data_IF_605589478727
#
_entry.id   IF_605589478727
#
_cell.length_a   1.000
_cell.length_b   1.000
_cell.length_c   1.000
_cell.angle_alpha   90.00
_cell.angle_beta   90.00
_cell.angle_gamma   90.00
#
_symmetry.space_group_name_H-M   'P 1'
#
loop_
_entity.id
_entity.type
_entity.pdbx_description
1 polymer ?
#
# COMPACT_ATOMS: atom_id res chain seq x y z
N UNK A 1 1.30 9.74 -9.84
CA UNK A 1 2.26 9.20 -10.78
C UNK A 1 1.36 9.65 -12.16
N UNK A 2 0.50 8.34 -12.40
CA UNK A 2 0.16 8.40 -13.59
C UNK A 2 -0.93 9.98 -14.29
N UNK A 3 -1.12 10.30 -12.83
CA UNK A 3 -2.04 11.39 -13.66
C UNK A 3 -1.26 12.65 -13.78
N UNK A 4 0.08 12.84 -13.34
CA UNK A 4 0.99 13.53 -13.82
C UNK A 4 1.73 13.41 -15.29
N UNK A 5 1.64 12.13 -15.72
CA UNK A 5 2.16 11.65 -16.69
C UNK A 5 0.80 11.72 -17.96
N UNK A 6 -0.34 11.31 -17.73
CA UNK A 6 -1.18 11.52 -18.60
C UNK A 6 -2.31 12.83 -18.83
N UNK A 7 -2.54 13.69 -17.72
CA UNK A 7 -2.11 14.93 -17.63
C UNK A 7 -1.55 16.26 -17.39
N UNK A 8 -0.52 16.30 -17.99
CA UNK A 8 0.72 16.61 -17.55
C UNK A 8 0.51 18.55 -18.06
N UNK A 9 -0.40 19.02 -18.87
CA UNK A 9 -0.86 20.23 -18.57
C UNK A 9 -1.88 20.39 -17.66
N UNK A 10 -2.41 19.61 -16.55
CA UNK A 10 -2.92 19.51 -16.05
C UNK A 10 -2.73 19.63 -14.03
N UNK A 11 -1.65 19.51 -14.01
CA UNK A 11 -0.95 19.22 -13.34
C UNK A 11 0.42 19.64 -12.90
N UNK A 12 0.17 20.75 -12.16
CA UNK A 12 1.95 21.64 -11.46
C UNK A 12 2.47 20.92 -10.73
N UNK A 13 2.22 20.10 -9.56
CA UNK A 13 2.86 19.32 -8.53
C UNK A 13 1.79 18.23 -8.35
N UNK A 14 3.09 17.56 -7.85
CA UNK A 14 2.97 16.11 -7.61
C UNK A 14 3.32 15.18 -6.35
N UNK A 15 2.43 14.90 -5.61
CA UNK A 15 3.13 14.40 -4.01
C UNK A 15 3.05 12.93 -4.05
N UNK A 16 3.95 11.80 -3.96
CA UNK A 16 4.14 10.50 -4.37
C UNK A 16 4.56 9.98 -3.00
N UNK A 17 3.56 9.40 -2.21
CA UNK A 17 4.21 9.07 -0.72
C UNK A 17 3.94 7.49 -0.52
N UNK A 18 5.39 6.94 0.02
CA UNK A 18 5.09 5.40 -0.32
C UNK A 18 4.71 4.66 -1.34
N UNK A 19 5.22 4.89 -2.74
CA UNK A 19 4.91 4.33 -3.35
C UNK A 19 6.02 3.85 -4.77
N UNK A 20 5.70 3.28 -5.71
CA UNK A 20 6.73 2.34 -6.22
C UNK A 20 5.96 2.67 -7.84
N UNK A 21 7.20 2.36 -8.52
CA UNK A 21 6.86 2.67 -10.28
C UNK A 21 6.29 1.51 -10.72
N UNK A 22 6.16 0.17 -10.20
CA UNK A 22 5.40 -1.22 -10.37
C UNK A 22 5.71 -1.93 -8.86
N UNK A 23 4.47 -2.99 -8.91
CA UNK A 23 4.39 -3.92 -7.81
C UNK A 23 5.68 -4.84 -7.93
N UNK A 24 6.33 -5.28 -7.01
CA UNK A 24 7.18 -6.47 -6.76
C UNK A 24 6.17 -7.95 -7.04
N UNK A 25 6.97 -8.97 -7.34
CA UNK A 25 6.85 -10.35 -7.94
C UNK A 25 6.03 -10.97 -6.22
N UNK A 26 6.90 -10.48 -5.05
CA UNK A 26 6.28 -10.42 -3.63
C UNK A 26 4.97 -9.39 -4.07
N UNK A 27 4.77 -8.74 -3.57
CA UNK A 27 3.59 -7.79 -3.75
C UNK A 27 2.49 -8.72 -4.57
N UNK A 28 2.60 -8.90 -5.82
CA UNK A 28 1.76 -9.28 -6.82
C UNK A 28 1.16 -10.39 -6.62
N UNK A 29 2.40 -11.48 -5.98
CA UNK A 29 1.75 -13.15 -4.77
C UNK A 29 1.13 -12.80 -3.93
N UNK A 30 1.37 -11.57 -3.00
CA UNK A 30 0.40 -11.93 -1.30
C UNK A 30 -0.62 -11.08 -2.29
N UNK A 31 -1.39 -10.47 -2.98
CA UNK A 31 -2.21 -9.73 -3.62
C UNK A 31 -3.11 -10.65 -4.51
N UNK A 32 -2.37 -12.13 -4.52
CA UNK A 32 -3.19 -13.21 -5.41
C UNK A 32 -3.54 -14.61 -4.35
N UNK A 33 -2.70 -14.49 -3.21
CA UNK A 33 -3.81 -15.07 -2.13
C UNK A 33 -5.12 -14.88 -1.44
N UNK A 34 -4.63 -12.81 -1.65
CA UNK A 34 -5.84 -12.56 -1.24
C UNK A 34 -6.82 -13.02 -2.06
N UNK A 35 -6.89 -12.62 -3.30
CA UNK A 35 -7.59 -12.54 -4.01
C UNK A 35 -7.97 -14.36 -4.27
N UNK A 36 -7.72 -15.48 -4.06
CA UNK A 36 -7.69 -16.10 -4.11
C UNK A 36 -8.43 -16.48 -2.76
N UNK A 37 -8.31 -16.23 -1.99
CA UNK A 37 -9.03 -16.10 -0.78
C UNK A 37 -10.85 -16.33 -0.63
N UNK A 38 -10.78 -14.56 -1.55
CA UNK A 38 -12.07 -14.65 -1.26
C UNK A 38 -12.67 -14.80 -2.94
N UNK A 39 -11.65 -15.22 -3.84
CA UNK A 39 -12.54 -16.26 -4.91
C UNK A 39 -13.42 -17.43 -4.60
N UNK A 40 -12.74 -18.44 -3.75
CA UNK A 40 -12.90 -19.62 -2.87
C UNK A 40 -14.16 -19.87 -1.83
N UNK A 41 -14.15 -18.49 -1.73
CA UNK A 41 -15.12 -18.60 -0.81
C UNK A 41 -16.63 -19.06 -1.07
N UNK A 42 -16.79 -19.81 -0.46
CA UNK A 42 -18.51 -20.41 -1.18
C UNK A 42 -19.60 -19.21 -1.09
N UNK A 43 -19.50 -18.25 -0.52
CA UNK A 43 -20.43 -17.39 -0.68
C UNK A 43 -20.03 -15.83 -1.66
N UNK A 44 -18.88 -16.27 -2.53
CA UNK A 44 -18.32 -15.31 -3.34
C UNK A 44 -19.20 -15.46 -4.41
N UNK A 45 -19.90 -16.08 -4.77
CA UNK A 45 -20.95 -16.54 -6.27
C UNK A 45 -20.39 -16.18 -7.07
N UNK A 46 -19.00 -16.46 -8.06
CA UNK A 46 -18.48 -15.62 -9.15
C UNK A 46 -18.21 -13.87 -8.69
N UNK A 47 -18.77 -13.21 -7.97
CA UNK A 47 -18.33 -12.07 -7.76
C UNK A 47 -20.56 -11.38 -7.46
N UNK A 48 -21.40 -12.22 -7.81
CA UNK A 48 -22.90 -12.16 -7.44
C UNK A 48 -23.29 -12.21 -6.19
N UNK A 49 -22.74 -12.21 -5.06
CA UNK A 49 -22.64 -12.85 -3.94
C UNK A 49 -24.43 -11.83 -3.44
N UNK A 50 -24.29 -10.38 -3.56
CA UNK A 50 -25.55 -9.99 -3.14
C UNK A 50 -27.02 -10.69 -3.94
N UNK A 51 -27.04 -11.36 -5.19
CA UNK A 51 -28.09 -11.76 -5.62
C UNK A 51 -28.39 -12.62 -4.92
N UNK A 52 -27.73 -13.26 -3.98
CA UNK A 52 -27.65 -14.79 -3.14
C UNK A 52 -28.05 -13.95 -1.99
N UNK A 53 -27.81 -12.94 -1.36
CA UNK A 53 -28.25 -12.29 0.12
C UNK A 53 -27.23 -12.98 1.04
N UNK A 54 -25.89 -13.13 0.49
CA UNK A 54 -24.79 -13.11 1.58
C UNK A 54 -23.62 -11.94 0.79
N UNK A 55 -22.57 -12.17 1.77
CA UNK A 55 -21.19 -11.95 1.44
C UNK A 55 -20.17 -12.68 1.43
N UNK A 56 -19.11 -12.94 0.90
CA UNK A 56 -18.11 -13.71 1.13
C UNK A 56 -17.02 -13.15 2.21
N UNK A 57 -17.24 -13.11 3.32
CA UNK A 57 -16.97 -12.68 4.82
C UNK A 57 -15.95 -13.32 4.85
N UNK A 58 -15.60 -14.66 4.93
CA UNK A 58 -14.91 -15.52 5.52
C UNK A 58 -13.33 -14.88 4.22
N UNK A 59 -13.55 -15.15 3.25
CA UNK A 59 -12.40 -14.63 2.45
C UNK A 59 -12.08 -13.38 2.02
N UNK A 60 -12.88 -12.37 2.41
CA UNK A 60 -12.74 -11.17 2.77
C UNK A 60 -11.47 -10.76 4.56
N UNK A 61 -12.28 -11.53 4.97
CA UNK A 61 -10.88 -11.50 6.22
C UNK A 61 -9.97 -12.11 6.16
N UNK A 62 -9.50 -12.99 5.21
CA UNK A 62 -8.31 -13.72 5.47
C UNK A 62 -7.64 -12.90 4.45
N UNK A 63 -7.80 -12.29 3.31
CA UNK A 63 -7.50 -11.22 2.39
C UNK A 63 -6.88 -10.07 2.89
N UNK A 64 -7.73 -9.65 4.09
CA UNK A 64 -7.78 -8.46 5.37
C UNK A 64 -6.03 -8.79 6.09
N UNK A 65 -6.67 -10.06 6.90
CA UNK A 65 -5.52 -10.63 7.89
C UNK A 65 -3.91 -10.77 6.92
N UNK A 66 -4.12 -10.88 5.26
CA UNK A 66 -3.02 -11.04 4.56
C UNK A 66 -2.53 -9.74 4.36
N UNK A 67 -3.26 -8.97 3.95
CA UNK A 67 -2.77 -7.36 3.54
C UNK A 67 -2.39 -6.44 4.67
N UNK A 68 -3.06 -6.77 6.39
CA UNK A 68 -2.60 -6.31 7.90
C UNK A 68 -1.12 -6.41 7.66
N UNK A 69 -0.94 -8.29 8.11
CA UNK A 69 0.60 -8.64 7.74
C UNK A 69 1.54 -7.77 6.87
N UNK A 70 1.18 -7.21 5.47
CA UNK A 70 2.06 -6.32 5.06
C UNK A 70 2.52 -4.90 5.57
N UNK A 71 1.75 -4.49 6.12
CA UNK A 71 1.44 -2.76 6.10
C UNK A 71 2.23 -2.80 7.60
N UNK A 72 2.80 -3.76 8.30
CA UNK A 72 2.86 -3.88 9.70
C UNK A 72 4.75 -4.18 9.13
N UNK A 73 5.71 -3.62 10.06
CA UNK A 73 7.53 -3.93 10.12
C UNK A 73 7.46 -5.18 10.68
N UNK A 74 8.10 -5.86 10.88
CA UNK A 74 8.95 -6.93 11.62
C UNK A 74 9.03 -6.94 13.34
N UNK A 75 9.39 -4.83 13.49
CA UNK A 75 9.87 -4.89 14.63
C UNK A 75 8.99 -4.45 15.41
N UNK A 76 7.70 -3.84 14.69
CA UNK A 76 5.98 -3.48 15.19
C UNK A 76 5.56 -4.53 15.42
N UNK A 77 5.70 -5.34 14.55
CA UNK A 77 4.59 -6.75 15.12
C UNK A 77 5.35 -7.37 16.27
N UNK A 78 6.83 -7.48 16.10
CA UNK A 78 7.61 -7.89 17.44
C UNK A 78 7.07 -6.86 19.18
N UNK A 79 7.61 -5.79 18.57
CA UNK A 79 6.71 -5.25 19.66
C UNK A 79 5.54 -5.04 20.46
N UNK A 80 4.37 -5.01 19.33
CA UNK A 80 3.12 -4.79 19.72
C UNK A 80 2.66 -6.44 20.38
N UNK A 81 3.42 -7.69 20.05
CA UNK A 81 2.41 -8.96 20.27
C UNK A 81 3.65 -10.18 21.07
N UNK A 82 5.07 -10.03 20.22
CA UNK A 82 6.21 -10.67 20.95
C UNK A 82 5.52 -12.28 20.05
N UNK A 83 5.44 -12.89 21.73
CA UNK A 83 4.76 -14.24 21.70
C UNK A 83 4.22 -14.57 22.64
N UNK A 84 3.04 -13.72 22.88
CA UNK A 84 1.89 -13.82 24.08
C UNK A 84 0.76 -14.59 23.68
N UNK A 85 0.80 -15.09 25.07
CA UNK A 85 -0.61 -16.00 24.44
C UNK A 85 -1.75 -15.02 25.21
N UNK A 86 -2.74 -15.78 24.75
CA UNK A 86 -4.09 -14.91 25.08
C UNK A 86 -4.33 -15.52 26.86
N UNK A 87 -4.36 -16.71 26.79
CA UNK A 87 -4.81 -17.34 28.03
C UNK A 87 -3.82 -17.72 28.72
N UNK A 88 -2.02 -17.94 28.41
CA UNK A 88 -1.08 -18.19 29.23
C UNK A 88 -0.89 -19.36 29.28
N UNK A 89 -2.06 -20.50 28.07
CA UNK A 89 -1.70 -21.39 28.13
C UNK A 89 -1.19 -22.20 26.68
N UNK A 90 -0.23 -23.06 25.89
CA UNK A 90 -0.39 -23.45 24.93
C UNK A 90 -1.25 -24.77 24.86
N UNK A 91 -2.37 -24.70 23.81
CA UNK A 91 -3.49 -25.97 23.81
C UNK A 91 -2.90 -26.55 21.89
N UNK A 92 -3.14 -27.81 21.65
CA UNK A 92 -3.13 -28.28 20.62
C UNK A 92 -4.65 -28.11 19.73
N UNK A 93 -5.22 -26.97 19.87
CA UNK A 93 -5.81 -26.83 18.73
C UNK A 93 -5.77 -25.46 17.76
N UNK A 94 -6.76 -25.35 16.81
CA UNK A 94 -6.78 -24.61 15.56
C UNK A 94 -7.50 -22.68 16.09
N UNK A 95 -8.12 -23.18 17.06
CA UNK A 95 -8.23 -22.08 18.02
C UNK A 95 -7.16 -20.63 18.24
N UNK A 96 -7.34 -19.71 19.23
CA UNK A 96 -6.77 -17.99 19.24
C UNK A 96 -5.67 -18.49 20.05
N UNK A 97 -4.31 -18.85 20.10
CA UNK A 97 -4.04 -18.94 21.57
C UNK A 97 -2.65 -17.31 21.30
N UNK A 98 -2.60 -17.30 20.53
CA UNK A 98 -1.44 -15.95 20.12
C UNK A 98 -2.46 -14.59 20.27
N UNK A 99 -1.64 -13.11 20.75
CA UNK A 99 -2.58 -12.16 20.74
C UNK A 99 -2.32 -11.66 19.04
N UNK A 100 -1.29 -11.96 18.38
CA UNK A 100 -1.28 -11.41 17.19
C UNK A 100 -2.53 -11.87 16.50
N UNK A 101 -3.06 -13.42 16.60
CA UNK A 101 -4.37 -13.82 16.03
C UNK A 101 -5.34 -13.11 16.37
N UNK A 102 -5.31 -13.36 17.83
CA UNK A 102 -7.08 -12.15 18.14
C UNK A 102 -6.66 -10.99 16.98
N UNK A 103 -6.07 -10.59 17.28
CA UNK A 103 -5.63 -8.67 17.00
C UNK A 103 -6.00 -8.95 15.30
N UNK A 104 -5.58 -9.76 14.47
CA UNK A 104 -6.08 -9.72 13.01
C UNK A 104 -6.76 -10.26 12.84
N UNK A 105 -7.74 -11.22 13.33
CA UNK A 105 -9.33 -11.48 13.33
C UNK A 105 -10.33 -10.80 13.40
N UNK A 106 -9.65 -9.84 14.83
CA UNK A 106 -10.56 -8.22 14.57
C UNK A 106 -10.32 -7.40 14.23
N UNK A 107 -9.38 -7.20 13.55
CA UNK A 107 -8.94 -6.08 12.31
C UNK A 107 -10.19 -6.44 10.95
N UNK A 108 -9.52 -8.13 10.59
CA UNK A 108 -10.37 -8.80 9.46
C UNK A 108 -11.95 -8.39 9.88
N UNK A 109 -12.48 -9.08 11.08
CA UNK A 109 -13.91 -8.87 11.20
C UNK A 109 -14.35 -6.69 11.02
N UNK A 110 -13.81 -6.18 11.34
CA UNK A 110 -14.18 -4.39 11.04
C UNK A 110 -13.62 -4.13 9.60
N UNK A 111 -13.24 -4.89 8.90
CA UNK A 111 -12.49 -4.39 7.63
C UNK A 111 -14.07 -4.87 6.89
N UNK A 112 -14.43 -6.23 6.73
CA UNK A 112 -15.58 -7.51 5.81
C UNK A 112 -16.64 -5.96 6.20
N UNK A 113 -17.32 -5.37 7.00
CA UNK A 113 -18.38 -4.77 7.49
C UNK A 113 -18.30 -3.05 6.82
N UNK A 114 -17.27 -3.01 5.76
CA UNK A 114 -16.66 -1.74 5.85
C UNK A 114 -16.26 -1.73 4.37
N UNK A 115 -15.90 -2.81 3.72
CA UNK A 115 -15.17 -2.86 2.34
C UNK A 115 -16.06 -3.56 1.61
N UNK A 116 -15.89 -3.86 0.54
CA UNK A 116 -16.68 -4.30 -0.70
C UNK A 116 -15.64 -5.53 -1.12
N UNK A 117 -15.85 -6.66 -1.66
CA UNK A 117 -14.97 -8.00 -1.61
C UNK A 117 -14.57 -7.94 -3.47
N UNK A 118 -15.73 -7.74 -4.40
CA UNK A 118 -15.16 -7.55 -5.90
C UNK A 118 -14.48 -5.92 -5.70
N UNK A 119 -14.92 -4.99 -5.28
CA UNK A 119 -14.16 -3.47 -5.14
C UNK A 119 -12.20 -3.83 -4.32
N UNK A 120 -12.40 -5.18 -3.52
CA UNK A 120 -11.03 -5.85 -3.21
C UNK A 120 -10.22 -5.94 -4.30
N UNK A 121 -10.71 -7.32 -4.93
CA UNK A 121 -10.82 -7.59 -6.52
C UNK A 121 -9.93 -6.83 -7.09
N UNK A 122 -10.96 -5.90 -7.92
CA UNK A 122 -10.48 -4.75 -8.85
C UNK A 122 -9.36 -3.84 -8.35
N UNK A 123 -9.60 -3.50 -7.34
CA UNK A 123 -8.05 -2.59 -6.68
C UNK A 123 -7.05 -3.50 -7.02
N UNK A 124 -6.88 -4.34 -6.41
CA UNK A 124 -5.77 -4.90 -5.89
C UNK A 124 -5.17 -5.66 -7.45
N UNK A 125 -5.79 -5.80 -8.30
CA UNK A 125 -5.45 -6.27 -9.72
C UNK A 125 -5.05 -4.83 -10.61
N UNK A 126 -5.59 -3.62 -10.29
CA UNK A 126 -5.55 -2.31 -10.67
C UNK A 126 -3.89 -1.92 -10.56
N UNK A 127 -3.55 -2.35 -9.09
CA UNK A 127 -1.93 -2.02 -8.50
C UNK A 127 -1.22 -3.33 -9.18
N UNK A 128 -1.78 -4.68 -9.29
CA UNK A 128 -0.88 -5.58 -9.84
C UNK A 128 -0.51 -4.66 -11.27
N UNK A 129 -1.46 -4.15 -12.23
CA UNK A 129 -1.29 -3.77 -13.52
C UNK A 129 -0.60 -2.34 -13.44
N UNK A 130 -0.45 -2.29 -12.54
CA UNK A 130 0.22 -0.52 -12.57
C UNK A 130 2.05 -0.84 -12.97
N UNK A 131 2.14 -0.33 -14.08
CA UNK A 131 2.85 0.06 -14.79
C UNK A 131 3.71 1.33 -15.87
N UNK A 132 3.88 2.46 -15.25
CA UNK A 132 4.14 3.68 -16.34
C UNK A 132 5.56 3.90 -16.92
N UNK A 133 5.49 2.36 -16.73
CA UNK A 133 7.08 2.27 -18.16
C UNK A 133 6.80 1.14 -18.86
N UNK A 134 5.85 0.81 -19.18
CA UNK A 134 5.13 -0.52 -20.25
C UNK A 134 4.78 0.64 -21.47
N UNK A 135 4.22 1.60 -21.35
CA UNK A 135 4.41 2.46 -22.56
C UNK A 135 5.18 2.77 -23.27
N UNK A 136 6.18 2.67 -22.47
CA UNK A 136 7.88 3.10 -22.79
C UNK A 136 9.12 2.58 -23.03
N UNK A 137 8.86 1.32 -23.52
CA UNK A 137 9.78 0.32 -23.57
C UNK A 137 10.48 0.05 -22.24
N UNK A 138 9.73 -0.53 -21.25
CA UNK A 138 9.92 -0.37 -19.87
C UNK A 138 11.10 0.67 -19.01
N UNK A 139 10.97 2.22 -20.29
CA UNK A 139 12.10 2.85 -19.35
C UNK A 139 11.41 3.78 -19.04
N UNK A 140 11.33 4.05 -17.42
CA UNK A 140 10.73 4.58 -16.53
C UNK A 140 10.82 6.35 -17.15
N UNK A 141 12.05 6.85 -17.15
CA UNK A 141 12.43 7.96 -17.44
C UNK A 141 11.71 8.62 -18.63
N UNK A 142 11.43 8.07 -19.72
CA UNK A 142 10.68 8.44 -20.91
C UNK A 142 8.61 8.70 -20.45
N UNK A 143 8.16 7.66 -19.52
CA UNK A 143 7.13 8.13 -19.34
C UNK A 143 7.06 9.39 -18.49
N UNK A 144 8.00 9.77 -17.64
CA UNK A 144 8.08 11.62 -17.02
C UNK A 144 7.85 12.54 -17.92
N UNK A 145 9.08 12.46 -19.16
CA UNK A 145 9.23 13.49 -19.99
C UNK A 145 8.50 14.84 -20.76
N UNK A 146 7.16 13.70 -20.80
CA UNK A 146 6.06 15.22 -21.14
C UNK A 146 5.74 15.73 -20.00
N UNK A 147 5.70 15.29 -18.61
CA UNK A 147 5.34 15.80 -17.02
C UNK A 147 5.90 17.35 -17.04
N UNK A 148 4.88 18.23 -16.55
CA UNK A 148 5.28 19.53 -16.53
C UNK A 148 5.02 19.92 -14.73
N UNK A 149 4.94 18.41 -13.61
CA UNK A 149 4.52 18.48 -12.51
C UNK A 149 6.00 18.80 -11.77
N UNK A 150 5.85 19.55 -10.80
CA UNK A 150 7.27 19.34 -9.48
C UNK A 150 6.86 18.08 -8.87
N UNK A 151 7.83 17.63 -8.53
CA UNK A 151 7.77 16.40 -7.65
C UNK A 151 7.94 16.57 -5.92
N UNK A 152 7.41 15.85 -5.70
CA UNK A 152 7.78 15.76 -3.79
C UNK A 152 7.57 14.10 -3.51
N UNK A 153 8.60 13.15 -3.07
CA UNK A 153 8.69 12.29 -3.01
C UNK A 153 8.85 11.75 -1.45
N UNK A 154 8.28 10.80 -0.83
CA UNK A 154 8.67 10.48 0.62
C UNK A 154 8.47 8.71 0.69
N UNK A 155 9.53 8.61 1.48
CA UNK A 155 9.33 6.88 1.52
C UNK A 155 9.69 6.71 3.45
N UNK A 156 9.51 5.49 3.55
CA UNK A 156 9.48 5.17 4.95
C UNK A 156 10.83 3.89 5.25
N UNK A 157 11.08 4.07 6.25
CA UNK A 157 12.57 3.63 6.79
C UNK A 157 12.03 1.58 6.43
N UNK A 158 10.87 1.57 7.03
CA UNK A 158 10.71 0.09 7.72
C UNK A 158 9.63 -0.28 6.56
N UNK A 159 9.38 0.60 5.32
CA UNK A 159 8.11 -0.20 4.76
C UNK A 159 9.08 -1.12 3.86
N UNK A 160 8.47 -2.50 3.86
CA UNK A 160 8.84 -3.14 2.68
C UNK A 160 8.28 -3.46 1.65
N UNK A 161 7.18 -2.98 1.65
CA UNK A 161 6.01 -3.04 1.21
C UNK A 161 6.47 -2.32 -0.44
N UNK A 162 6.35 -1.01 -0.30
CA UNK A 162 7.15 -0.11 -1.08
C UNK A 162 8.71 0.94 -0.52
N UNK A 163 9.31 0.11 -0.41
CA UNK A 163 11.14 0.22 -0.11
C UNK A 163 11.08 1.87 -0.52
N UNK A 164 11.79 2.30 0.53
CA UNK A 164 12.69 3.12 0.07
C UNK A 164 14.01 3.57 -1.32
N UNK A 165 14.09 2.08 -1.29
CA UNK A 165 14.73 1.86 -2.79
C UNK A 165 13.89 1.83 -3.81
N UNK A 166 12.43 1.91 -3.56
CA UNK A 166 11.69 1.96 -4.52
C UNK A 166 11.14 3.48 -4.80
N UNK A 167 11.31 4.10 -3.87
CA UNK A 167 11.01 5.46 -4.17
C UNK A 167 12.07 5.86 -4.51
N UNK A 168 13.61 6.01 -4.22
CA UNK A 168 14.66 6.13 -4.74
C UNK A 168 14.23 5.92 -6.64
N UNK A 169 14.16 4.33 -6.88
CA UNK A 169 14.33 4.44 -8.52
C UNK A 169 13.02 5.46 -9.03
N UNK A 170 12.32 5.95 -8.50
CA UNK A 170 10.91 7.19 -8.52
C UNK A 170 11.69 8.09 -9.22
N UNK A 171 12.58 8.97 -7.64
CA UNK A 171 13.37 9.86 -8.09
C UNK A 171 14.70 10.24 -9.06
N UNK A 172 15.42 8.73 -9.19
CA UNK A 172 16.55 8.73 -10.49
C UNK A 172 15.38 8.79 -11.62
N UNK A 173 14.14 8.23 -11.95
CA UNK A 173 13.83 8.28 -13.11
C UNK A 173 13.06 9.78 -13.64
N UNK A 174 12.63 10.59 -12.45
CA UNK A 174 12.20 12.27 -12.63
C UNK A 174 13.34 12.97 -12.33
N UNK A 175 14.59 12.48 -12.11
CA UNK A 175 15.96 13.31 -12.37
C UNK A 175 16.62 13.14 -14.07
N UNK A 176 16.49 11.52 -14.67
CA UNK A 176 16.79 11.40 -16.31
C UNK A 176 16.27 12.25 -17.05
N UNK A 177 14.42 12.24 -16.69
CA UNK A 177 13.80 13.05 -17.02
C UNK A 177 13.74 14.58 -16.60
N UNK A 178 14.72 15.43 -16.30
CA UNK A 178 14.90 16.45 -16.06
C UNK A 178 13.92 17.15 -15.41
N UNK A 179 13.21 16.23 -13.92
CA UNK A 179 12.22 16.92 -13.48
C UNK A 179 12.69 17.83 -11.72
N UNK A 180 11.86 18.37 -11.61
CA UNK A 180 11.96 18.77 -10.56
C UNK A 180 11.20 18.46 -9.36
N UNK A 181 12.22 17.32 -8.44
CA UNK A 181 12.21 16.87 -7.24
C UNK A 181 12.47 16.82 -6.26
N UNK A 182 11.80 16.49 -5.09
CA UNK A 182 12.52 16.95 -3.66
C UNK A 182 11.84 15.58 -2.88
N UNK A 183 13.08 15.24 -2.09
CA UNK A 183 13.16 13.51 -2.01
C UNK A 183 13.30 13.80 -0.14
N UNK A 184 12.44 12.83 0.79
CA UNK A 184 12.48 13.01 2.07
C UNK A 184 12.53 11.83 2.27
N UNK A 185 13.52 10.48 3.04
CA UNK A 185 13.11 9.36 3.70
C UNK A 185 13.02 9.68 5.50
N UNK A 186 11.90 8.90 5.74
CA UNK A 186 11.17 9.13 7.07
C UNK A 186 11.66 7.75 7.75
N UNK A 187 12.19 8.02 8.79
CA UNK A 187 12.64 7.14 9.71
C UNK A 187 11.55 7.10 10.35
N UNK A 188 11.15 5.69 10.36
CA UNK A 188 9.60 5.39 11.28
C UNK A 188 10.29 3.64 10.99
N UNK A 189 9.03 3.27 12.63
CA UNK A 189 8.95 2.01 12.80
C UNK A 189 7.60 0.92 12.24
N UNK A 190 6.51 2.07 11.87
CA UNK A 190 5.32 1.29 11.83
C UNK A 190 5.15 0.63 10.43
N UNK A 191 6.19 0.90 9.17
CA UNK A 191 5.97 -0.21 8.07
C UNK A 191 5.66 0.57 7.37
N UNK A 192 4.59 0.29 6.29
CA UNK A 192 4.39 0.67 5.60
C UNK A 192 2.98 1.78 5.80
N UNK A 193 2.68 1.27 6.97
CA UNK A 193 1.21 2.36 7.65
C UNK A 193 1.90 3.55 8.30
N UNK A 194 3.17 4.24 8.10
CA UNK A 194 3.97 4.95 8.82
C UNK A 194 3.50 6.71 7.61
N UNK A 195 2.69 6.01 6.98
CA UNK A 195 2.54 7.40 5.97
C UNK A 195 1.06 8.42 6.54
N UNK A 196 0.51 7.24 7.41
CA UNK A 196 -1.16 7.59 8.42
C UNK A 196 -1.22 7.93 9.37
N UNK A 197 0.58 7.95 9.83
CA UNK A 197 0.94 7.97 11.68
C UNK A 197 1.40 10.23 11.55
N UNK A 198 1.19 10.65 12.68
CA UNK A 198 1.24 12.13 12.35
C UNK A 198 3.70 11.80 13.02
N UNK A 199 4.16 11.28 11.74
CA UNK A 199 5.51 11.82 12.29
C UNK A 199 5.85 13.39 12.56
N UNK A 200 6.40 13.77 13.01
CA UNK A 200 6.39 15.29 12.81
C UNK A 200 7.39 15.44 11.78
N UNK A 201 8.40 14.79 11.35
CA UNK A 201 9.29 15.25 10.29
C UNK A 201 8.70 14.91 8.81
N UNK A 202 8.39 13.93 8.88
CA UNK A 202 6.95 13.95 7.88
C UNK A 202 5.98 15.37 6.98
N UNK A 203 5.40 15.52 8.78
CA UNK A 203 4.60 16.55 8.04
C UNK A 203 4.98 18.15 7.98
N UNK A 204 6.34 18.16 7.95
CA UNK A 204 7.29 19.05 8.54
C UNK A 204 7.88 19.86 6.64
N UNK A 205 7.90 18.15 6.52
CA UNK A 205 8.91 18.03 5.12
C UNK A 205 7.96 18.51 4.28
N UNK A 206 6.84 17.68 4.07
CA UNK A 206 5.42 17.79 3.50
C UNK A 206 4.71 19.39 3.58
N UNK A 207 4.92 19.94 4.62
CA UNK A 207 4.22 21.03 4.79
C UNK A 207 5.28 22.33 4.04
N UNK A 208 6.68 22.04 4.25
CA UNK A 208 7.33 23.07 3.55
C UNK A 208 7.07 22.83 2.11
N UNK A 209 6.95 21.77 1.20
CA UNK A 209 6.67 21.75 0.10
C UNK A 209 5.20 22.35 -0.19
N UNK A 210 3.94 22.16 0.05
CA UNK A 210 2.91 22.67 -0.09
C UNK A 210 3.22 24.17 0.17
N UNK A 211 3.74 24.85 1.27
CA UNK A 211 3.99 26.25 1.36
C UNK A 211 4.43 26.65 -0.43
N UNK A 212 5.60 25.93 -0.59
CA UNK A 212 6.15 26.56 -1.59
C UNK A 212 5.18 26.42 -3.20
N UNK A 213 3.86 25.31 -2.93
CA UNK A 213 2.77 25.23 -3.64
C UNK A 213 2.01 26.39 -3.73
N UNK A 214 1.80 26.99 -2.33
CA UNK A 214 0.83 27.81 -2.17
C UNK A 214 1.10 29.33 -2.40
N UNK A 215 2.51 29.38 -2.64
CA UNK A 215 3.26 30.59 -3.27
C UNK A 215 3.31 31.12 -4.49
N UNK A 216 3.82 29.98 -5.52
CA UNK A 216 3.32 30.14 -6.73
C UNK A 216 2.15 29.62 -7.22
N UNK A 217 1.00 29.63 -6.83
CA UNK A 217 -0.29 29.89 -7.04
C UNK A 217 -0.81 31.68 -7.23
#
# INVERSE_FOLDING_TARGET
MRWAIDYPDRLRNAVVIAAAPRLSAQNIAFNEVARQAIMTDPDFHDGHFYEHGVVPERGLKLARMLGHITYLSDEAMRNKFGRELREGKINFDYGIEFQVESYLRYQGQSFVNRFDANTYLLMTKALDYFDPAADFNDYLPDAFKATTARFFVASFTTDWRFSPERSREIVRALLDADKAVSYVEIKAAQGHDAFLIPIPRYFEALSAFMKTVAEEC
#
